data_IF_855017849949
#
_entry.id   IF_855017849949
#
_cell.length_a   1.000
_cell.length_b   1.000
_cell.length_c   1.000
_cell.angle_alpha   90.00
_cell.angle_beta   90.00
_cell.angle_gamma   90.00
#
_symmetry.space_group_name_H-M   'P 1'
#
loop_
_entity.id
_entity.type
_entity.pdbx_description
1 polymer ?
#
# COMPACT_ATOMS: atom_id res chain seq x y z
N UNK A 1 -12.51 -5.43 -16.20
CA UNK A 1 -12.84 -6.28 -15.17
C UNK A 1 -12.79 -7.61 -15.58
N UNK A 2 -11.80 -8.38 -15.73
CA UNK A 2 -11.40 -9.94 -16.73
C UNK A 2 -12.14 -10.82 -15.49
N UNK A 3 -12.87 -11.70 -15.47
CA UNK A 3 -13.46 -12.77 -14.36
C UNK A 3 -12.48 -13.64 -13.45
N UNK A 4 -11.02 -13.73 -14.07
CA UNK A 4 -10.13 -14.60 -14.52
C UNK A 4 -8.92 -14.22 -14.96
N UNK A 5 -7.80 -14.79 -14.75
CA UNK A 5 -6.46 -14.68 -15.06
C UNK A 5 -5.36 -16.14 -14.95
N UNK A 6 -5.31 -16.20 -16.43
CA UNK A 6 -4.61 -17.32 -16.65
C UNK A 6 -2.84 -17.15 -15.86
N UNK A 7 -2.63 -18.35 -15.44
CA UNK A 7 -1.08 -18.27 -14.52
C UNK A 7 -0.66 -19.16 -14.48
N UNK A 8 0.60 -19.60 -14.62
CA UNK A 8 1.45 -20.99 -14.41
C UNK A 8 2.66 -21.07 -13.44
N UNK A 9 2.20 -19.58 -12.86
CA UNK A 9 3.18 -19.65 -11.31
C UNK A 9 3.16 -20.91 -10.24
N UNK A 10 1.38 -21.33 -9.89
CA UNK A 10 1.73 -22.45 -9.27
C UNK A 10 1.70 -23.57 -9.23
N UNK A 11 1.40 -23.84 -10.75
CA UNK A 11 1.42 -25.18 -11.42
C UNK A 11 2.64 -26.02 -10.78
N UNK A 12 3.00 -27.40 -10.30
CA UNK A 12 3.80 -27.99 -9.92
C UNK A 12 4.12 -27.92 -8.22
N UNK A 13 3.28 -27.31 -7.70
CA UNK A 13 3.40 -26.85 -6.35
C UNK A 13 2.22 -27.37 -5.52
N UNK A 14 2.29 -27.89 -4.30
CA UNK A 14 1.49 -27.85 -3.31
C UNK A 14 0.18 -26.78 -3.29
N UNK A 15 0.46 -25.93 -3.26
CA UNK A 15 -0.46 -24.55 -3.71
C UNK A 15 -1.56 -25.12 -4.83
N UNK A 16 -1.14 -25.96 -6.01
CA UNK A 16 -2.28 -25.91 -7.03
C UNK A 16 -2.67 -27.29 -6.94
N UNK A 17 -1.70 -28.50 -6.02
CA UNK A 17 -2.36 -29.35 -5.48
C UNK A 17 -3.53 -29.23 -4.90
N UNK A 18 -3.08 -28.50 -3.68
CA UNK A 18 -4.00 -27.65 -2.57
C UNK A 18 -4.86 -26.46 -2.44
N UNK A 19 -4.74 -26.20 -3.71
CA UNK A 19 -5.42 -24.73 -3.69
C UNK A 19 -6.14 -24.26 -2.08
N UNK A 20 -7.24 -24.47 -1.88
CA UNK A 20 -8.30 -24.91 -0.48
C UNK A 20 -7.17 -24.41 0.65
N UNK A 21 -6.74 -25.81 0.93
CA UNK A 21 -5.66 -25.65 2.40
C UNK A 21 -5.15 -24.16 2.63
N UNK A 22 -4.20 -23.85 1.32
CA UNK A 22 -3.47 -22.18 1.78
C UNK A 22 -4.06 -21.17 1.06
N UNK A 23 -5.36 -21.10 1.23
CA UNK A 23 -6.76 -20.25 0.49
C UNK A 23 -6.62 -19.38 -0.33
N UNK A 24 -5.84 -20.07 -1.35
CA UNK A 24 -6.03 -19.78 -2.80
C UNK A 24 -7.02 -20.07 -3.80
N UNK A 25 -8.16 -19.64 -4.34
CA UNK A 25 -8.85 -19.84 -5.45
C UNK A 25 -8.10 -20.18 -7.03
N UNK A 26 -7.98 -21.71 -7.25
CA UNK A 26 -7.84 -21.94 -8.77
C UNK A 26 -8.32 -22.71 -9.56
N UNK A 27 -8.63 -22.74 -10.25
CA UNK A 27 -9.47 -23.86 -11.17
C UNK A 27 -8.77 -24.20 -12.87
N UNK A 28 -9.24 -25.13 -13.56
CA UNK A 28 -8.80 -25.15 -15.04
C UNK A 28 -9.35 -24.67 -16.04
N UNK A 29 -9.09 -24.24 -16.96
CA UNK A 29 -9.68 -24.39 -18.37
C UNK A 29 -8.79 -24.65 -19.45
N UNK A 30 -9.93 -25.05 -20.85
CA UNK A 30 -9.22 -25.61 -21.31
C UNK A 30 -8.84 -24.76 -23.11
N UNK A 31 -7.58 -24.50 -23.11
CA UNK A 31 -7.32 -23.05 -24.32
C UNK A 31 -8.00 -23.34 -25.65
N UNK A 32 -8.99 -22.54 -26.42
CA UNK A 32 -9.49 -22.53 -27.20
C UNK A 32 -8.31 -22.66 -28.46
N UNK A 33 -7.55 -21.93 -28.76
CA UNK A 33 -6.40 -22.14 -29.43
C UNK A 33 -5.49 -23.67 -29.60
N UNK A 34 -4.82 -23.73 -28.63
CA UNK A 34 -4.02 -24.64 -28.27
C UNK A 34 -4.69 -26.15 -27.82
N UNK A 35 -5.82 -26.26 -27.12
CA UNK A 35 -6.04 -27.27 -26.27
C UNK A 35 -5.77 -27.86 -24.92
N UNK A 36 -4.58 -27.23 -24.58
CA UNK A 36 -3.80 -27.43 -23.46
C UNK A 36 -4.41 -26.77 -22.02
N UNK A 37 -4.35 -27.69 -21.15
CA UNK A 37 -5.40 -26.97 -19.83
C UNK A 37 -4.37 -25.99 -19.39
N UNK A 38 -4.75 -24.67 -18.80
CA UNK A 38 -4.60 -23.72 -17.98
C UNK A 38 -4.85 -23.55 -16.77
N UNK A 39 -4.21 -23.16 -15.99
CA UNK A 39 -4.47 -22.66 -14.55
C UNK A 39 -5.11 -21.56 -14.45
N UNK A 40 -6.26 -20.97 -13.89
CA UNK A 40 -6.83 -19.44 -13.68
C UNK A 40 -6.65 -19.29 -12.18
N UNK A 41 -6.83 -17.96 -11.94
CA UNK A 41 -7.30 -17.83 -10.41
C UNK A 41 -8.33 -16.39 -10.50
N UNK A 42 -9.20 -16.40 -9.89
CA UNK A 42 -10.22 -15.33 -10.08
C UNK A 42 -9.68 -13.97 -9.85
N UNK A 43 -10.44 -13.18 -10.42
CA UNK A 43 -10.25 -11.75 -9.84
C UNK A 43 -10.33 -11.40 -8.73
N UNK A 44 -9.39 -10.43 -8.27
CA UNK A 44 -9.50 -9.56 -7.05
C UNK A 44 -10.05 -8.29 -7.23
N UNK A 45 -11.50 -8.33 -6.66
CA UNK A 45 -12.55 -7.49 -6.11
C UNK A 45 -12.27 -7.06 -4.93
N UNK A 46 -11.85 -6.42 -4.01
CA UNK A 46 -11.82 -5.61 -2.79
C UNK A 46 -13.14 -4.98 -2.46
N UNK A 47 -13.76 -4.77 -1.07
CA UNK A 47 -14.75 -3.63 -1.18
C UNK A 47 -14.11 -2.49 -1.11
N UNK A 48 -13.28 -2.29 -0.23
CA UNK A 48 -12.62 -1.05 0.49
C UNK A 48 -10.84 -1.46 0.32
N UNK A 49 -10.29 -0.13 -0.38
CA UNK A 49 -8.96 -0.33 0.06
C UNK A 49 -8.09 0.68 0.58
N UNK A 50 -7.15 1.18 1.36
CA UNK A 50 -6.80 1.71 1.72
C UNK A 50 -4.93 1.98 1.30
N UNK A 51 -4.67 2.79 0.83
CA UNK A 51 -3.33 3.52 0.73
C UNK A 51 -2.75 4.45 1.07
N UNK A 52 -1.06 4.57 1.52
CA UNK A 52 -0.90 5.62 2.05
C UNK A 52 -0.01 6.30 0.62
N UNK A 53 -0.01 7.35 0.42
CA UNK A 53 0.46 7.87 -0.58
C UNK A 53 1.53 9.20 -0.45
N UNK A 54 2.70 9.83 -0.93
CA UNK A 54 3.69 10.79 -0.54
C UNK A 54 2.47 11.74 -0.87
N UNK A 55 1.60 12.11 -2.05
CA UNK A 55 0.88 13.26 -2.33
C UNK A 55 -0.38 13.06 -2.87
N UNK A 56 -1.27 13.78 -2.64
CA UNK A 56 -2.73 13.94 -3.05
C UNK A 56 -3.41 15.56 -3.02
N UNK A 57 -4.06 15.52 -4.27
CA UNK A 57 -5.29 16.60 -3.73
C UNK A 57 -6.15 16.19 -2.86
N UNK A 58 -7.47 17.60 -2.50
CA UNK A 58 -8.63 17.20 -2.10
C UNK A 58 -9.53 16.60 -2.55
N UNK A 59 -9.38 16.47 -4.30
CA UNK A 59 -10.43 15.52 -4.49
C UNK A 59 -10.49 13.64 -5.10
N UNK A 60 -8.62 13.72 -4.79
CA UNK A 60 -8.08 12.41 -4.16
C UNK A 60 -7.50 11.84 -5.66
N UNK A 61 -6.70 12.49 -6.47
CA UNK A 61 -5.81 12.36 -7.36
C UNK A 61 -4.79 12.21 -6.19
N UNK A 62 -4.36 10.91 -6.68
CA UNK A 62 -3.29 10.32 -5.29
C UNK A 62 -2.14 10.21 -6.53
N UNK A 63 -1.10 10.71 -5.79
CA UNK A 63 0.54 10.32 -6.49
C UNK A 63 1.72 9.75 -5.70
N UNK A 64 2.03 8.63 -6.65
CA UNK A 64 3.14 7.84 -5.71
C UNK A 64 4.56 7.61 -6.92
N UNK A 65 5.64 7.79 -6.28
CA UNK A 65 6.48 7.07 -6.47
C UNK A 65 7.76 6.52 -6.03
N UNK A 66 8.52 5.63 -6.54
CA UNK A 66 9.43 4.81 -5.94
C UNK A 66 9.53 3.67 -6.48
N UNK A 67 9.23 2.76 -5.56
CA UNK A 67 9.16 1.22 -5.83
C UNK A 67 7.73 1.18 -5.27
N UNK A 68 6.84 1.16 -6.44
CA UNK A 68 5.33 1.24 -6.23
C UNK A 68 4.52 -0.28 -6.07
N UNK A 69 5.79 -1.08 -6.39
CA UNK A 69 4.85 -2.44 -6.55
C UNK A 69 4.02 -2.59 -7.20
N UNK A 70 2.81 -3.95 -6.91
CA UNK A 70 1.74 -4.10 -6.92
C UNK A 70 0.55 -3.04 -6.70
N UNK A 71 1.07 -1.97 -6.09
CA UNK A 71 -0.35 -0.56 -5.34
C UNK A 71 -1.35 -0.38 -6.74
N UNK A 72 -0.88 -0.17 -7.34
CA UNK A 72 -1.04 0.72 -8.29
C UNK A 72 -2.53 0.12 -9.09
N UNK A 73 -2.30 -1.44 -9.25
CA UNK A 73 -3.39 -2.58 -9.82
C UNK A 73 -4.22 -2.99 -8.36
N UNK A 74 -3.66 -3.46 -7.48
CA UNK A 74 -4.41 -3.53 -6.23
C UNK A 74 -5.18 -2.67 -5.23
N UNK A 75 -5.16 -1.35 -5.76
CA UNK A 75 -5.75 -0.32 -5.78
C UNK A 75 -7.28 -0.14 -6.03
N UNK A 76 -6.32 0.00 -7.63
CA UNK A 76 -7.81 0.05 -8.81
C UNK A 76 -8.49 -1.18 -8.72
N UNK A 77 -8.36 -2.39 -8.21
CA UNK A 77 -9.28 -3.50 -8.13
C UNK A 77 -10.15 -2.84 -7.37
N UNK A 78 -10.01 -1.90 -6.50
CA UNK A 78 -11.32 -2.33 -5.12
C UNK A 78 -12.48 -1.04 -5.73
N UNK A 79 -13.71 -1.54 -4.63
CA UNK A 79 -14.98 -0.62 -4.80
C UNK A 79 -14.87 0.58 -4.77
N UNK A 80 -14.10 0.70 -3.56
CA UNK A 80 -14.19 2.09 -2.61
C UNK A 80 -12.52 2.53 -2.55
N UNK A 81 -12.21 3.67 -2.03
CA UNK A 81 -10.97 3.84 -1.78
C UNK A 81 -11.05 4.82 -1.15
N UNK A 82 -9.82 4.54 0.04
CA UNK A 82 -9.60 5.68 1.01
C UNK A 82 -8.08 6.24 0.86
N UNK A 83 -7.16 7.46 0.97
CA UNK A 83 -6.32 8.18 0.13
C UNK A 83 -5.89 8.74 1.24
N UNK A 84 -4.90 8.15 2.30
CA UNK A 84 -3.94 8.94 3.47
C UNK A 84 -2.70 9.42 2.65
N UNK A 85 -2.46 10.43 2.74
CA UNK A 85 -1.21 11.00 1.91
C UNK A 85 -0.33 12.12 3.31
N UNK A 86 0.87 12.03 2.72
CA UNK A 86 1.72 12.82 3.54
C UNK A 86 1.56 14.20 3.11
N UNK A 87 1.62 14.81 1.92
CA UNK A 87 1.13 16.20 1.53
C UNK A 87 -0.36 16.29 0.71
N UNK A 88 -1.16 17.06 1.07
CA UNK A 88 -1.92 17.44 0.38
C UNK A 88 -1.61 18.74 -0.20
N UNK A 89 -1.81 18.60 -1.34
CA UNK A 89 -1.42 19.80 -3.07
C UNK A 89 -2.67 20.04 -3.59
N UNK A 90 -2.66 21.60 -3.98
CA UNK A 90 -3.54 22.26 -5.42
C UNK A 90 -3.53 21.34 -5.84
N UNK A 91 -4.77 20.82 -7.11
CA UNK A 91 -4.59 20.10 -7.99
C UNK A 91 -3.87 20.53 -9.29
N UNK A 92 -3.54 22.09 -9.61
CA UNK A 92 -2.42 21.84 -10.59
C UNK A 92 -1.15 21.70 -10.33
N UNK A 93 -0.75 21.53 -8.98
CA UNK A 93 0.51 20.78 -8.76
C UNK A 93 0.83 19.10 -9.35
N UNK A 94 -0.91 18.09 -9.46
CA UNK A 94 -0.84 17.12 -9.60
C UNK A 94 -0.87 17.21 -11.23
N UNK A 95 -1.52 18.10 -11.63
CA UNK A 95 -1.51 17.73 -13.35
C UNK A 95 -0.18 18.99 -13.70
N UNK A 96 1.02 18.90 -12.95
CA UNK A 96 2.20 19.44 -13.66
C UNK A 96 2.91 17.81 -13.88
N UNK A 97 2.51 16.77 -13.05
CA UNK A 97 3.41 15.28 -13.19
C UNK A 97 2.38 14.15 -13.22
N UNK A 98 1.04 14.29 -14.30
CA UNK A 98 0.22 13.70 -14.23
C UNK A 98 0.34 12.08 -14.22
N UNK A 99 1.69 11.86 -14.77
CA UNK A 99 1.73 10.19 -14.86
C UNK A 99 1.84 9.79 -13.52
N UNK A 100 2.32 10.18 -12.73
CA UNK A 100 2.10 9.69 -11.38
C UNK A 100 1.24 9.15 -10.69
N UNK A 101 0.38 10.07 -10.76
CA UNK A 101 -1.04 9.94 -10.59
C UNK A 101 -1.68 8.18 -10.75
N UNK A 102 -1.77 7.87 -9.81
CA UNK A 102 -1.78 5.98 -9.38
C UNK A 102 -3.76 5.73 -9.72
N UNK A 103 -3.71 6.67 -8.73
CA UNK A 103 -5.25 6.70 -8.66
C UNK A 103 -6.32 8.16 -8.94
N UNK A 104 -7.04 8.19 -9.38
CA UNK A 104 -7.87 9.52 -9.76
C UNK A 104 -8.87 9.53 -8.96
N UNK A 105 -9.47 10.71 -8.92
CA UNK A 105 -10.15 11.28 -7.56
C UNK A 105 -11.86 10.83 -8.34
N UNK A 106 -11.81 10.36 -9.73
CA UNK A 106 -13.21 9.77 -9.48
C UNK A 106 -13.27 8.48 -9.49
N UNK A 107 -12.58 7.44 -8.57
CA UNK A 107 -12.18 5.95 -7.75
C UNK A 107 -12.37 6.23 -6.76
N UNK A 108 -11.77 7.33 -5.45
CA UNK A 108 -11.56 7.97 -4.61
C UNK A 108 -12.50 8.16 -3.61
N UNK A 109 -12.98 7.74 -2.36
CA UNK A 109 -13.91 7.93 -1.81
C UNK A 109 -13.98 8.98 -0.53
N UNK A 110 -12.62 8.79 -0.03
CA UNK A 110 -11.90 9.79 0.98
C UNK A 110 -10.63 10.34 1.15
N UNK A 111 -10.48 11.24 1.09
CA UNK A 111 -8.82 11.65 1.43
C UNK A 111 -8.51 12.28 3.04
N UNK A 112 -7.54 11.77 3.25
CA UNK A 112 -6.99 11.91 4.25
C UNK A 112 -5.58 12.47 4.64
N UNK A 113 -5.26 13.71 5.16
CA UNK A 113 -3.81 14.17 5.90
C UNK A 113 -3.09 13.52 6.47
N UNK A 114 -2.82 12.62 6.32
CA UNK A 114 -2.00 11.71 7.90
C UNK A 114 -0.96 11.37 7.40
N UNK A 115 0.06 12.34 8.09
CA UNK A 115 1.67 12.47 7.71
C UNK A 115 2.03 11.43 8.76
N UNK A 116 3.18 10.80 8.36
CA UNK A 116 3.72 9.72 8.88
C UNK A 116 2.84 8.39 9.10
N UNK A 117 1.89 8.71 8.22
CA UNK A 117 0.68 7.30 8.39
C UNK A 117 1.21 6.14 8.03
N UNK A 118 2.66 6.01 6.98
CA UNK A 118 3.21 4.61 6.38
C UNK A 118 4.09 3.98 7.24
N UNK A 119 4.47 4.83 8.87
CA UNK A 119 5.27 3.69 9.87
C UNK A 119 4.67 2.80 10.13
N UNK A 120 5.48 1.85 10.45
CA UNK A 120 6.79 1.76 10.72
C UNK A 120 7.50 1.47 8.62
N UNK A 121 6.71 1.36 8.43
CA UNK A 121 7.45 1.17 6.46
C UNK A 121 8.03 2.78 6.28
N UNK A 122 8.83 2.79 5.23
CA UNK A 122 9.43 3.42 4.21
C UNK A 122 7.70 4.57 3.97
N UNK A 123 8.04 5.73 3.20
CA UNK A 123 7.59 6.55 2.42
C UNK A 123 8.66 7.76 1.86
N UNK A 124 8.92 6.96 0.39
CA UNK A 124 9.52 7.83 -0.14
C UNK A 124 9.73 9.31 -0.21
N UNK A 125 11.07 10.02 -0.22
CA UNK A 125 11.36 11.12 0.47
C UNK A 125 10.69 12.04 1.74
N UNK A 126 10.47 11.32 2.12
CA UNK A 126 9.59 11.78 3.78
C UNK A 126 10.13 10.90 4.93
N UNK A 127 10.51 9.76 5.16
CA UNK A 127 11.23 9.20 6.02
C UNK A 127 11.60 7.40 5.50
N UNK A 128 12.16 6.85 6.35
CA UNK A 128 12.78 5.16 5.96
C UNK A 128 12.29 4.49 7.23
N UNK A 129 12.09 3.22 6.83
CA UNK A 129 11.64 1.94 7.23
C UNK A 129 11.87 2.29 8.80
N UNK A 130 11.19 1.97 10.21
CA UNK A 130 11.71 1.77 11.32
C UNK A 130 11.73 0.34 11.42
N UNK A 131 13.03 0.06 10.77
CA UNK A 131 13.66 -1.70 11.33
C UNK A 131 13.79 -2.03 12.71
N UNK A 132 13.88 -1.13 13.93
CA UNK A 132 14.21 -1.43 15.31
C UNK A 132 12.79 -1.66 15.44
N UNK A 133 12.01 -0.92 15.04
CA UNK A 133 10.21 -0.83 15.53
C UNK A 133 10.01 -2.24 14.94
N UNK A 134 10.39 -2.55 13.78
CA UNK A 134 10.03 -3.89 13.41
C UNK A 134 10.67 -4.79 14.10
N UNK A 135 11.68 -5.05 14.57
CA UNK A 135 12.49 -5.66 15.25
C UNK A 135 11.65 -5.75 16.77
N UNK A 136 11.35 -5.20 17.20
CA UNK A 136 11.04 -5.25 18.71
C UNK A 136 9.67 -5.47 18.62
N UNK A 137 8.64 -5.43 17.68
CA UNK A 137 7.34 -5.61 17.35
C UNK A 137 7.40 -7.40 17.99
N UNK A 138 8.06 -8.48 17.09
CA UNK A 138 8.28 -9.67 16.93
C UNK A 138 8.71 -9.88 18.76
N UNK A 139 9.13 -9.11 19.58
CA UNK A 139 9.71 -9.43 21.12
C UNK A 139 8.59 -8.60 21.61
N UNK A 140 7.93 -8.04 21.70
CA UNK A 140 7.02 -7.46 22.10
C UNK A 140 5.29 -8.02 21.86
N UNK A 141 5.34 -8.68 21.41
CA UNK A 141 3.97 -9.43 21.23
C UNK A 141 4.25 -11.11 20.89
N UNK A 142 5.04 -11.85 21.66
CA UNK A 142 5.36 -12.80 21.47
C UNK A 142 4.28 -13.81 22.56
N UNK A 143 3.58 -13.40 23.85
CA UNK A 143 2.27 -13.76 24.42
C UNK A 143 1.45 -12.72 24.31
N UNK A 144 0.08 -13.26 24.53
CA UNK A 144 -0.96 -12.79 24.50
C UNK A 144 -0.71 -11.34 25.70
N UNK A 145 -0.42 -11.42 26.73
CA UNK A 145 -0.15 -10.36 27.38
C UNK A 145 0.78 -9.33 27.03
N UNK A 146 1.83 -9.84 26.44
CA UNK A 146 3.04 -8.39 25.78
C UNK A 146 2.46 -7.90 24.43
N UNK A 147 1.33 -8.40 23.83
CA UNK A 147 0.76 -8.22 22.70
C UNK A 147 -0.26 -7.19 23.28
N UNK A 148 -1.24 -7.56 24.40
CA UNK A 148 -1.97 -6.53 24.72
C UNK A 148 -1.16 -5.21 25.05
N UNK A 149 -0.01 -5.36 26.19
CA UNK A 149 0.46 -4.04 26.63
C UNK A 149 1.01 -3.36 25.10
N UNK A 150 1.47 -3.82 24.33
CA UNK A 150 1.95 -3.19 22.72
C UNK A 150 0.51 -2.91 21.70
N UNK A 151 -0.39 -2.88 22.35
CA UNK A 151 -1.74 -2.69 21.88
C UNK A 151 -1.97 -1.57 22.29
N UNK A 152 -1.96 -1.34 23.64
CA UNK A 152 -2.19 -0.27 24.65
C UNK A 152 -1.52 1.02 23.85
N UNK A 153 0.10 0.57 24.52
CA UNK A 153 1.04 1.70 23.79
C UNK A 153 1.21 2.23 22.69
N UNK A 154 0.90 1.61 20.96
CA UNK A 154 0.73 1.89 19.93
C UNK A 154 -0.88 1.98 19.22
N UNK A 155 -1.77 1.86 19.88
CA UNK A 155 -2.78 1.68 18.74
C UNK A 155 -4.57 2.28 20.14
N UNK A 156 -4.72 1.55 21.27
CA UNK A 156 -5.78 1.89 21.94
C UNK A 156 -5.78 3.02 23.20
N UNK A 157 -4.16 3.25 23.38
CA UNK A 157 -4.23 4.60 24.44
C UNK A 157 -3.53 5.47 23.47
N UNK A 158 -3.54 5.71 22.34
CA UNK A 158 -3.61 7.43 21.51
C UNK A 158 -4.60 7.45 20.92
N UNK A 159 -5.09 8.51 20.89
CA UNK A 159 -6.38 9.35 20.48
C UNK A 159 -6.10 9.33 19.08
N UNK A 160 -5.07 9.88 18.47
CA UNK A 160 -4.64 10.35 17.26
C UNK A 160 -2.81 9.63 16.41
N UNK A 161 -2.87 10.05 15.28
CA UNK A 161 -1.14 10.02 14.77
C UNK A 161 -0.56 10.71 15.45
N UNK A 162 -0.89 12.20 15.63
CA UNK A 162 -0.07 13.43 16.93
C UNK A 162 0.52 12.69 17.55
N UNK A 163 -0.48 12.01 18.82
CA UNK A 163 -0.22 10.99 20.16
C UNK A 163 0.78 9.71 19.63
N UNK A 164 0.35 9.15 18.74
CA UNK A 164 1.47 8.05 18.10
C UNK A 164 2.67 8.35 17.96
N UNK A 165 2.75 9.90 17.42
CA UNK A 165 4.23 10.25 17.24
C UNK A 165 4.69 11.00 18.67
N UNK A 166 4.08 11.40 19.37
CA UNK A 166 4.60 11.64 20.64
C UNK A 166 4.85 9.91 21.48
N UNK A 167 4.05 9.37 21.08
CA UNK A 167 4.98 7.72 21.72
C UNK A 167 6.16 7.31 20.96
N UNK A 168 5.91 7.66 19.90
CA UNK A 168 7.53 6.98 19.16
C UNK A 168 8.96 8.04 19.02
N UNK A 169 8.45 9.20 19.62
CA UNK A 169 9.60 10.22 20.09
C UNK A 169 10.12 11.02 19.27
N UNK A 170 10.64 12.16 19.37
CA UNK A 170 11.17 13.16 18.61
C UNK A 170 12.43 13.13 18.25
N UNK A 171 13.09 12.04 18.62
CA UNK A 171 14.28 11.43 18.56
C UNK A 171 14.79 10.59 17.15
N UNK A 172 13.84 10.11 17.30
CA UNK A 172 13.42 8.44 16.34
C UNK A 172 12.93 9.50 14.89
N UNK A 173 11.83 10.07 15.33
CA UNK A 173 11.44 10.97 13.93
C UNK A 173 12.59 11.64 13.13
N UNK A 174 13.65 12.29 13.78
CA UNK A 174 14.29 12.76 13.76
C UNK A 174 15.41 12.33 12.70
N UNK A 175 15.92 10.94 13.33
CA UNK A 175 16.76 9.94 13.00
C UNK A 175 16.45 9.20 11.53
N UNK A 176 14.50 9.24 11.36
CA UNK A 176 13.95 7.93 10.18
C UNK A 176 13.64 9.33 9.07
N UNK A 177 13.79 10.62 9.57
CA UNK A 177 13.22 11.88 8.54
C UNK A 177 14.25 11.52 7.20
N UNK A 178 13.76 11.47 6.22
CA UNK A 178 14.46 11.48 4.76
C UNK A 178 15.37 12.71 4.38
N UNK A 179 16.57 12.81 4.28
CA UNK A 179 17.42 13.97 3.57
C UNK A 179 16.83 13.88 1.96
N UNK A 180 16.62 15.37 1.93
CA UNK A 180 16.26 16.22 0.80
C UNK A 180 17.16 15.40 -0.48
N UNK A 181 16.94 14.76 -1.50
CA UNK A 181 17.83 14.35 -2.64
C UNK A 181 16.99 14.60 -3.82
N UNK A 182 16.70 16.03 -4.50
CA UNK A 182 16.19 16.25 -5.56
C UNK A 182 16.53 15.29 -6.75
N UNK A 183 15.83 14.93 -7.87
CA UNK A 183 15.72 14.39 -8.59
C UNK A 183 16.47 15.38 -10.03
N UNK A 184 16.84 15.40 -11.11
CA UNK A 184 16.47 16.42 -11.87
C UNK A 184 15.05 17.10 -13.01
N UNK A 185 15.17 17.57 -13.78
CA UNK A 185 14.16 18.07 -14.52
C UNK A 185 14.03 17.09 -15.66
N UNK A 186 12.96 16.77 -16.08
CA UNK A 186 12.90 15.77 -17.24
C UNK A 186 11.84 16.73 -17.97
N UNK A 187 12.67 17.19 -19.54
CA UNK A 187 11.88 17.72 -20.77
C UNK A 187 10.73 17.17 -21.27
N UNK A 188 9.74 16.86 -21.15
CA UNK A 188 8.49 16.47 -21.42
C UNK A 188 8.36 16.95 -23.16
N UNK A 189 8.72 18.49 -23.30
CA UNK A 189 8.82 19.06 -25.06
C UNK A 189 7.13 19.42 -25.16
N UNK A 190 7.05 19.81 -26.65
CA UNK A 190 5.80 19.77 -26.80
C UNK A 190 5.20 18.34 -27.66
#
# INVERSE_FOLDING_TARGET
GLPFMPIRSIVGTSIYDHPKDVGVKAATVKCPFTGEEICVVPALNPDVGVIQVQRADSEGNAQMWGLIGDTKYGINSCKKIIVAAEEIVDKKVIMESPERTIVSAHKVNAVVHEPWGGHPSYMQGFYYTDLEYRFNYTKETKTLEDWEIWLEKWITGVDDRQEYLKVLGEEKIKKLKAKSIMQGAVDYGF
#
